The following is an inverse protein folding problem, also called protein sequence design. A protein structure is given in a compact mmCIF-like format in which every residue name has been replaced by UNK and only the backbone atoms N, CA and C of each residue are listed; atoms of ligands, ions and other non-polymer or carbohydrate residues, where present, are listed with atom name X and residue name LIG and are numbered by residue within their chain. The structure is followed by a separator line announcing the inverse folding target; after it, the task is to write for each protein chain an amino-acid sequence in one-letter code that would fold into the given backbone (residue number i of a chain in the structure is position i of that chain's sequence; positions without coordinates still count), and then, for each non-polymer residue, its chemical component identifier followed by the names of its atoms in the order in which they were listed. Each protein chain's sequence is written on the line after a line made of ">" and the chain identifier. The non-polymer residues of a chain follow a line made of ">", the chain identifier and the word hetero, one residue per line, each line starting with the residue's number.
data_IF_039887309400
#
_entry.id   IF_039887309400
#
_cell.length_a   1.000
_cell.length_b   1.000
_cell.length_c   1.000
_cell.angle_alpha   90.00
_cell.angle_beta   90.00
_cell.angle_gamma   90.00
#
_symmetry.space_group_name_H-M   'P 1'
#
loop_
_entity.id
_entity.type
_entity.pdbx_description
1 polymer ?
#
# COMPACT_ATOMS: atom_id res chain seq x y z
N UNK A 1 -27.78 4.20 9.08
CA UNK A 1 -27.13 5.02 8.88
C UNK A 1 -25.64 4.92 9.61
N UNK A 2 -25.54 4.46 10.79
CA UNK A 2 -25.07 4.40 11.52
C UNK A 2 -23.66 3.62 11.19
N UNK A 3 -24.12 1.97 11.20
CA UNK A 3 -23.27 1.18 10.20
C UNK A 3 -22.43 1.60 9.06
N UNK A 4 -23.32 2.85 7.90
CA UNK A 4 -22.45 3.29 7.11
C UNK A 4 -21.36 4.00 7.61
N UNK A 5 -21.71 4.96 8.11
CA UNK A 5 -20.63 6.06 8.39
C UNK A 5 -19.22 5.22 9.64
N UNK A 6 -19.59 3.71 10.30
CA UNK A 6 -18.52 3.12 10.70
C UNK A 6 -18.30 2.86 9.68
N UNK A 7 -18.61 2.14 8.69
CA UNK A 7 -17.81 1.74 7.48
C UNK A 7 -16.77 2.80 7.05
N UNK A 8 -17.31 3.84 6.65
CA UNK A 8 -16.36 4.85 6.10
C UNK A 8 -15.73 5.44 6.73
N UNK A 9 -15.39 5.55 8.18
CA UNK A 9 -14.46 5.79 9.13
C UNK A 9 -13.29 4.99 9.22
N UNK A 10 -13.65 3.76 9.19
CA UNK A 10 -12.82 2.54 9.52
C UNK A 10 -12.33 1.84 8.60
N UNK A 11 -13.15 2.39 7.36
CA UNK A 11 -12.39 1.31 6.46
C UNK A 11 -12.71 1.55 4.77
N UNK A 12 -12.28 3.26 5.22
CA UNK A 12 -12.77 4.30 4.30
C UNK A 12 -13.99 3.56 2.88
N UNK A 13 -14.54 3.09 3.59
CA UNK A 13 -16.11 2.82 2.93
C UNK A 13 -16.30 1.41 2.20
N UNK A 14 -14.90 0.50 2.02
CA UNK A 14 -14.95 -0.56 1.66
C UNK A 14 -14.99 -2.19 2.71
N UNK A 15 -15.51 -3.10 2.42
CA UNK A 15 -15.91 -3.87 3.16
C UNK A 15 -14.53 -4.17 4.08
N UNK A 16 -14.88 -5.17 5.37
CA UNK A 16 -13.42 -4.63 6.34
C UNK A 16 -12.82 -6.47 6.02
N UNK A 17 -12.90 -6.83 4.89
CA UNK A 17 -12.44 -8.04 4.45
C UNK A 17 -11.66 -7.32 3.13
N UNK A 18 -11.93 -7.14 2.45
CA UNK A 18 -11.33 -6.14 1.29
C UNK A 18 -10.27 -5.49 1.96
N UNK A 19 -11.08 -4.90 2.95
CA UNK A 19 -9.47 -3.82 3.48
C UNK A 19 -9.02 -4.28 4.44
N UNK A 20 -8.90 -5.21 5.17
CA UNK A 20 -7.69 -6.82 6.01
C UNK A 20 -6.81 -6.87 4.70
N UNK A 21 -7.35 -7.37 3.44
CA UNK A 21 -6.45 -7.92 2.69
C UNK A 21 -5.36 -7.01 2.03
N UNK A 22 -5.86 -5.50 1.86
CA UNK A 22 -5.08 -4.59 0.81
C UNK A 22 -4.66 -4.03 1.86
N UNK A 23 -3.97 -4.56 2.72
CA UNK A 23 -3.34 -3.75 4.61
C UNK A 23 -1.65 -3.96 4.33
N UNK A 24 -1.29 -4.81 3.70
CA UNK A 24 -0.13 -4.90 3.27
C UNK A 24 0.61 -4.00 2.00
N UNK A 25 -0.40 -4.62 1.33
CA UNK A 25 0.32 -3.66 -0.62
C UNK A 25 -0.06 -2.05 -0.09
N UNK A 26 -0.95 -1.54 0.70
CA UNK A 26 -1.09 0.08 1.50
C UNK A 26 0.00 0.22 1.93
N UNK A 27 0.74 -0.11 2.80
CA UNK A 27 1.52 0.06 3.37
C UNK A 27 3.07 0.11 2.73
N UNK A 28 3.02 -0.83 1.94
CA UNK A 28 4.00 -0.97 0.22
C UNK A 28 4.10 0.45 -0.25
N UNK A 29 3.05 0.85 -0.51
CA UNK A 29 2.58 2.19 -1.31
C UNK A 29 2.91 3.12 -0.55
N UNK A 30 2.50 3.68 0.41
CA UNK A 30 3.01 4.65 1.09
C UNK A 30 4.20 4.78 2.34
N UNK A 31 5.29 3.58 2.54
CA UNK A 31 6.27 3.56 2.41
C UNK A 31 6.94 4.59 0.92
N UNK A 32 6.65 3.93 -0.34
CA UNK A 32 7.18 4.13 -1.37
C UNK A 32 6.83 5.80 -1.40
N UNK A 33 5.78 6.37 -0.98
CA UNK A 33 5.66 7.20 -1.10
C UNK A 33 5.93 8.35 0.22
N UNK A 34 6.35 7.79 1.54
CA UNK A 34 7.14 8.61 2.36
C UNK A 34 8.48 8.84 1.89
N UNK A 35 8.88 7.68 1.35
CA UNK A 35 10.79 7.98 1.25
C UNK A 35 10.80 8.86 -0.16
N UNK A 36 9.71 8.76 -1.38
CA UNK A 36 9.50 9.85 -2.36
C UNK A 36 9.35 11.81 -1.58
N UNK A 37 8.74 11.42 -0.98
CA UNK A 37 8.34 12.61 -0.07
C UNK A 37 9.24 13.00 0.75
N UNK A 38 10.14 12.33 1.42
CA UNK A 38 11.43 12.86 2.44
C UNK A 38 12.45 13.31 1.46
N UNK A 39 12.86 12.41 0.39
CA UNK A 39 13.66 13.15 -0.16
C UNK A 39 13.71 14.54 -0.94
N UNK A 40 12.01 14.18 -1.45
CA UNK A 40 11.67 15.91 -1.65
C UNK A 40 11.54 17.03 -0.94
N UNK A 41 11.25 16.83 0.24
CA UNK A 41 11.49 17.60 1.54
C UNK A 41 12.93 17.87 1.80
N UNK A 42 13.54 16.93 1.85
CA UNK A 42 15.02 17.32 1.77
C UNK A 42 16.02 18.30 1.14
N UNK A 43 15.59 18.19 -0.22
CA UNK A 43 15.72 18.99 -1.25
C UNK A 43 14.99 20.28 -1.33
N UNK A 44 13.62 20.55 -0.94
CA UNK A 44 12.88 21.78 -1.05
C UNK A 44 13.43 22.28 0.48
N UNK A 45 13.64 21.97 1.45
CA UNK A 45 14.60 22.64 2.64
C UNK A 45 16.11 23.07 2.64
N UNK A 46 16.92 22.54 1.43
CA UNK A 46 17.98 22.55 1.14
C UNK A 46 18.02 23.89 0.69
N UNK A 47 17.33 23.92 -0.70
CA UNK A 47 16.39 25.42 -1.21
C UNK A 47 16.05 26.39 -0.47
N UNK A 48 15.33 25.93 0.69
CA UNK A 48 14.92 27.44 1.16
C UNK A 48 15.81 27.92 2.20
N UNK A 49 16.62 27.06 2.74
CA UNK A 49 17.93 27.34 3.66
C UNK A 49 19.29 28.21 2.78
N UNK A 50 19.47 27.40 1.66
CA UNK A 50 20.41 28.47 0.74
C UNK A 50 19.81 29.77 0.03
N UNK A 51 18.23 29.73 0.03
CA UNK A 51 17.87 30.94 -0.49
C UNK A 51 17.87 32.14 0.50
N UNK A 52 17.06 31.45 1.64
CA UNK A 52 17.03 32.22 3.37
C UNK A 52 18.39 32.83 3.27
N UNK A 53 19.71 32.26 3.60
CA UNK A 53 21.19 32.67 3.06
C UNK A 53 21.27 34.23 2.23
N UNK A 54 20.42 33.73 1.08
CA UNK A 54 20.56 34.77 0.27
C UNK A 54 20.05 36.13 0.10
N UNK A 55 19.06 36.33 0.47
CA UNK A 55 18.24 37.22 0.80
C UNK A 55 18.02 37.56 2.80
N UNK A 56 18.61 38.93 3.09
CA UNK A 56 18.57 39.33 4.34
C UNK A 56 16.87 39.35 4.95
N UNK A 57 15.85 39.52 4.13
CA UNK A 57 15.00 39.63 4.72
C UNK A 57 14.30 38.19 5.52
N UNK A 58 15.12 37.04 4.86
CA UNK A 58 14.47 35.92 5.24
C UNK A 58 15.61 34.85 6.39
N UNK A 59 16.73 35.95 6.87
CA UNK A 59 17.83 34.92 7.68
C UNK A 59 16.64 34.83 9.44
N UNK A 60 15.54 35.59 9.65
CA UNK A 60 14.85 34.90 10.23
C UNK A 60 14.10 33.46 10.92
N UNK A 61 13.80 32.66 9.23
CA UNK A 61 13.27 31.64 8.84
C UNK A 61 14.73 30.73 8.80
N UNK A 62 15.75 30.80 8.50
CA UNK A 62 17.05 29.87 8.16
C UNK A 62 16.97 29.03 9.62
N UNK A 63 16.84 29.36 11.18
CA UNK A 63 16.39 28.05 11.78
C UNK A 63 15.91 27.29 11.73
N UNK A 64 14.48 27.08 11.59
CA UNK A 64 13.07 26.68 11.17
C UNK A 64 13.33 25.58 9.76
N UNK A 65 13.90 26.58 8.36
CA UNK A 65 13.92 25.29 7.26
C UNK A 65 15.33 24.68 7.79
N UNK A 66 16.35 24.79 8.57
CA UNK A 66 17.33 23.97 9.13
C UNK A 66 16.82 23.07 9.98
N UNK A 67 15.94 22.83 10.65
CA UNK A 67 15.32 22.19 11.46
C UNK A 67 14.75 21.13 10.70
N UNK A 68 13.79 21.78 10.02
CA UNK A 68 12.58 20.61 9.41
C UNK A 68 13.93 19.94 8.23
N UNK A 69 14.87 20.46 7.67
CA UNK A 69 16.08 19.86 7.06
C UNK A 69 16.27 18.79 7.71
N UNK A 70 17.05 18.89 9.23
CA UNK A 70 17.78 18.02 10.18
C UNK A 70 16.32 16.84 10.59
N UNK A 71 15.20 17.49 10.99
CA UNK A 71 13.88 16.16 10.95
C UNK A 71 14.20 15.21 9.75
N UNK A 72 13.65 15.91 8.60
CA UNK A 72 13.75 15.16 7.46
C UNK A 72 14.85 14.33 6.79
N UNK A 73 15.81 14.74 7.24
CA UNK A 73 17.16 13.67 7.11
C UNK A 73 17.01 12.71 7.88
N UNK A 74 16.91 13.09 8.92
CA UNK A 74 16.81 11.69 10.29
C UNK A 74 15.66 10.72 10.24
N UNK A 75 14.58 11.17 9.32
CA UNK A 75 13.20 9.94 9.53
C UNK A 75 13.69 9.45 7.87
N UNK A 76 14.73 9.72 6.96
CA UNK A 76 15.30 9.68 5.13
C UNK A 76 15.95 8.27 6.37
N UNK A 77 16.84 8.53 6.91
CA UNK A 77 18.02 7.59 7.45
C UNK A 77 17.17 6.77 8.21
N UNK A 78 16.70 7.04 9.19
CA UNK A 78 15.65 6.02 9.61
C UNK A 78 15.17 4.67 8.94
N UNK A 79 14.64 5.40 7.69
CA UNK A 79 13.69 4.70 6.66
C UNK A 79 14.90 3.55 5.82
N UNK A 80 15.83 4.24 5.47
CA UNK A 80 16.96 3.71 4.71
C UNK A 80 17.43 2.14 5.83
N UNK A 81 17.29 2.69 7.21
CA UNK A 81 18.30 1.54 8.04
C UNK A 81 17.25 0.46 8.03
N UNK A 82 15.93 0.77 8.23
CA UNK A 82 15.16 -0.30 8.75
C UNK A 82 14.07 -0.65 7.26
N UNK A 83 14.73 -1.26 6.29
CA UNK A 83 13.78 -1.42 5.01
C UNK A 83 12.69 -2.44 5.32
N UNK A 84 12.51 -3.29 6.19
CA UNK A 84 11.64 -4.17 6.46
C UNK A 84 10.75 -3.73 7.12
N UNK A 85 11.10 -3.10 8.04
CA UNK A 85 9.76 -2.51 9.03
C UNK A 85 8.57 -1.73 7.88
N UNK A 86 7.29 -2.49 8.49
CA UNK A 86 6.16 -2.47 8.16
C UNK A 86 4.98 -1.91 9.16
N UNK A 87 3.66 -1.78 9.24
CA UNK A 87 2.87 -1.73 10.46
C UNK A 87 3.17 -0.26 11.28
N UNK A 88 3.15 -0.78 12.65
CA UNK A 88 3.04 0.35 13.69
C UNK A 88 4.16 1.54 13.30
N UNK A 89 5.66 0.90 12.88
CA UNK A 89 6.59 1.71 12.99
C UNK A 89 6.26 2.54 11.67
N UNK A 90 6.08 2.02 10.15
CA UNK A 90 5.90 2.96 9.45
C UNK A 90 5.17 4.08 9.52
N UNK A 91 3.62 3.45 10.47
CA UNK A 91 2.87 4.78 10.86
C UNK A 91 3.48 6.11 11.62
N UNK A 92 4.19 5.40 12.59
CA UNK A 92 4.92 6.33 13.33
C UNK A 92 5.42 7.12 12.43
N UNK A 93 6.35 7.07 11.59
CA UNK A 93 7.15 7.98 10.42
C UNK A 93 5.78 8.59 9.78
N UNK A 94 5.45 8.02 9.30
CA UNK A 94 4.12 9.04 8.73
C UNK A 94 3.47 10.32 9.48
N UNK A 95 3.35 9.78 10.91
CA UNK A 95 2.99 11.02 11.68
C UNK A 95 3.79 11.67 12.25
N UNK A 96 5.17 11.49 12.67
CA UNK A 96 6.48 11.60 12.56
C UNK A 96 6.47 13.45 11.13
N UNK A 97 6.37 12.93 9.82
CA UNK A 97 6.52 13.60 8.94
C UNK A 97 5.06 14.49 8.92
N UNK A 98 4.05 14.01 9.08
CA UNK A 98 2.94 15.24 9.27
C UNK A 98 3.11 16.29 9.97
N UNK A 99 3.72 15.53 11.59
CA UNK A 99 3.39 16.41 12.68
C UNK A 99 4.70 17.97 12.45
N UNK A 100 6.04 17.02 11.40
CA UNK A 100 6.95 18.23 11.17
C UNK A 100 6.36 19.12 10.45
N UNK A 101 5.75 18.64 9.07
CA UNK A 101 4.92 19.94 8.35
C UNK A 101 3.89 20.67 8.91
N UNK A 102 3.03 20.33 9.82
CA UNK A 102 1.92 20.78 10.89
C UNK A 102 2.54 21.77 11.56
N UNK A 103 3.45 21.65 12.32
CA UNK A 103 4.32 21.94 13.16
C UNK A 103 5.07 23.25 12.65
N UNK A 104 5.54 23.23 11.51
CA UNK A 104 6.50 24.02 10.15
C UNK A 104 5.27 25.04 9.66
N UNK A 105 4.17 25.03 10.01
CA UNK A 105 2.84 25.64 9.43
C UNK A 105 2.61 26.49 10.34
N UNK A 106 2.32 25.90 11.56
CA UNK A 106 1.97 26.61 12.89
C UNK A 106 3.29 27.48 13.26
N UNK A 107 4.22 27.14 13.38
CA UNK A 107 5.24 28.17 13.59
C UNK A 107 5.42 29.49 12.48
N UNK A 108 5.29 28.95 11.14
CA UNK A 108 5.07 30.27 10.48
C UNK A 108 4.40 31.12 9.94
N UNK A 109 3.13 30.72 10.82
CA UNK A 109 1.86 31.71 10.54
C UNK A 109 1.18 31.87 12.04
N UNK A 110 1.98 31.75 12.92
CA UNK A 110 1.54 31.93 14.40
C UNK A 110 2.68 32.85 14.89
N UNK A 111 3.96 32.61 15.26
CA UNK A 111 5.09 33.21 15.68
C UNK A 111 6.02 33.69 14.58
N UNK A 112 5.84 33.43 13.96
CA UNK A 112 7.13 34.04 12.68
C UNK A 112 6.49 35.44 12.28
N UNK A 113 4.91 35.42 11.71
CA UNK A 113 3.84 36.28 11.40
C UNK A 113 3.02 36.91 12.13
N UNK A 114 3.08 37.19 13.37
CA UNK A 114 1.35 37.23 14.10
C UNK A 114 0.81 38.40 14.18
N UNK A 115 1.41 39.59 12.92
CA UNK A 115 0.36 40.63 12.81
C UNK A 115 -0.58 39.93 11.19
N UNK A 116 0.38 39.22 10.53
CA UNK A 116 -0.33 38.34 9.33
C UNK A 116 -1.31 37.23 9.33
N UNK A 117 -2.21 37.27 8.26
CA UNK A 117 -2.95 35.39 8.51
C UNK A 117 -2.19 34.43 8.00
N UNK A 118 -2.72 33.34 8.45
CA UNK A 118 -2.01 31.93 8.92
C UNK A 118 -1.95 30.96 7.73
N UNK A 119 -1.70 31.34 6.60
CA UNK A 119 -1.90 30.78 5.05
C UNK A 119 -1.73 29.31 5.06
N UNK A 120 -0.51 29.49 5.58
CA UNK A 120 0.78 27.87 5.30
C UNK A 120 0.23 27.15 6.12
N UNK A 121 -0.29 27.26 7.11
CA UNK A 121 -0.75 26.07 8.29
C UNK A 121 -1.95 26.05 7.50
N UNK A 122 -3.10 26.36 6.98
CA UNK A 122 -4.26 26.16 6.03
C UNK A 122 -3.76 24.84 4.59
N UNK A 123 -3.22 25.29 3.97
CA UNK A 123 -2.34 25.14 2.97
C UNK A 123 -2.09 24.02 3.41
N UNK A 124 -1.10 23.40 4.76
CA UNK A 124 -0.95 22.15 5.33
C UNK A 124 -1.74 20.77 5.59
N UNK A 125 -2.89 21.58 6.02
CA UNK A 125 -4.18 21.19 7.12
C UNK A 125 -4.62 21.01 5.91
N UNK A 126 -4.97 20.95 4.88
CA UNK A 126 -5.67 20.54 3.84
C UNK A 126 -4.90 19.51 2.82
N UNK A 127 -3.35 19.52 2.69
CA UNK A 127 -2.87 19.00 1.74
C UNK A 127 -2.23 17.76 2.55
N UNK A 128 -1.79 17.99 3.84
CA UNK A 128 -0.91 16.47 4.46
C UNK A 128 -1.94 15.27 4.24
N UNK A 129 -3.40 15.49 5.32
CA UNK A 129 -3.96 14.20 5.19
C UNK A 129 -4.29 13.18 3.95
N UNK A 130 -3.64 14.08 2.63
CA UNK A 130 -3.72 13.32 1.13
C UNK A 130 -2.75 12.66 0.57
N UNK A 131 -1.46 12.80 1.14
CA UNK A 131 -0.53 12.14 1.15
C UNK A 131 -0.20 10.91 1.26
N UNK A 132 -0.62 9.86 2.11
CA UNK A 132 -0.84 8.76 2.86
C UNK A 132 -2.44 8.00 2.65
N UNK A 133 -2.17 6.77 2.24
CA UNK A 133 -3.67 5.66 2.69
C UNK A 133 -3.77 5.34 4.24
N UNK A 134 -4.53 6.07 5.17
CA UNK A 134 -4.48 5.69 6.14
C UNK A 134 -6.21 5.40 6.29
N UNK A 135 -6.58 5.00 7.59
CA UNK A 135 -8.32 4.90 8.06
C UNK A 135 -8.39 6.35 8.28
N UNK A 136 -9.91 6.72 7.70
CA UNK A 136 -10.01 8.41 7.54
C UNK A 136 -10.32 9.20 9.01
N UNK A 137 -10.76 7.89 9.57
CA UNK A 137 -10.80 8.57 11.60
C UNK A 137 -9.44 8.97 12.19
N UNK A 138 -8.16 8.20 11.39
CA UNK A 138 -7.33 9.02 11.74
C UNK A 138 -6.38 9.57 11.26
N UNK A 139 -6.78 9.94 10.66
CA UNK A 139 -7.00 11.69 9.30
C UNK A 139 -7.85 12.71 10.31
N UNK A 140 -9.27 12.35 10.38
CA UNK A 140 -9.99 13.42 11.59
C UNK A 140 -9.25 13.30 12.60
N UNK A 141 -8.46 12.36 13.41
CA UNK A 141 -8.09 12.67 14.86
C UNK A 141 -6.90 13.90 14.45
N UNK A 142 -5.88 13.52 13.28
CA UNK A 142 -4.93 14.13 13.25
C UNK A 142 -4.91 15.46 12.99
N UNK A 143 -5.85 16.16 12.22
CA UNK A 143 -6.74 17.27 11.75
C UNK A 143 -7.01 17.89 13.02
N UNK A 144 -7.97 17.70 13.96
CA UNK A 144 -8.62 17.87 14.99
C UNK A 144 -7.15 18.15 15.92
N UNK A 145 -6.41 17.43 16.14
CA UNK A 145 -5.17 17.63 17.12
C UNK A 145 -4.64 18.44 16.80
N UNK A 146 -3.79 18.77 15.28
CA UNK A 146 -2.97 20.28 15.15
C UNK A 146 -3.63 21.30 14.71
N UNK A 147 -5.04 21.34 14.52
CA UNK A 147 -5.58 22.17 14.59
C UNK A 147 -6.16 23.20 15.66
N UNK A 148 -6.59 22.17 16.75
CA UNK A 148 -6.44 22.69 17.98
C UNK A 148 -5.45 23.52 18.51
N UNK A 149 -3.97 22.54 18.33
CA UNK A 149 -2.71 22.94 18.86
C UNK A 149 -2.73 24.48 18.24
N UNK A 150 -2.59 24.77 16.46
CA UNK A 150 -3.24 25.78 16.05
C UNK A 150 -4.22 27.39 16.75
N UNK A 151 -5.34 26.98 17.36
CA UNK A 151 -6.20 27.88 18.14
C UNK A 151 -5.66 27.77 19.45
N UNK A 152 -4.68 26.95 19.85
CA UNK A 152 -3.99 27.78 21.26
C UNK A 152 -2.85 28.46 20.69
N UNK A 153 -2.36 28.01 19.50
CA UNK A 153 -1.10 28.83 19.27
C UNK A 153 -1.46 30.57 18.64
N UNK A 154 -2.25 30.62 17.85
CA UNK A 154 -3.40 31.79 17.61
C UNK A 154 -3.81 33.22 19.04
N UNK A 155 -3.86 32.33 19.86
CA UNK A 155 -4.65 32.74 20.72
C UNK A 155 -2.96 33.63 21.28
N UNK A 156 -1.87 33.06 21.92
CA UNK A 156 -0.84 33.35 22.73
C UNK A 156 0.31 34.10 21.86
N UNK A 157 0.16 34.16 20.52
CA UNK A 157 1.21 34.35 19.63
C UNK A 157 0.94 35.48 18.47
N UNK A 158 -0.47 35.74 18.38
CA UNK A 158 -0.87 36.45 17.38
C UNK A 158 -1.83 37.63 17.76
N UNK A 159 -1.17 38.89 17.28
CA UNK A 159 -2.50 40.25 17.33
C UNK A 159 -3.71 40.09 17.48
N UNK A 160 -4.52 40.60 18.37
CA UNK A 160 -5.99 40.28 18.58
C UNK A 160 -6.60 40.94 17.09
N UNK A 161 -6.34 41.51 16.44
CA UNK A 161 -6.77 41.85 15.13
C UNK A 161 -7.11 40.74 13.95
N UNK A 162 -5.83 40.17 14.30
CA UNK A 162 -5.90 38.52 13.33
C UNK A 162 -6.37 37.49 13.65
N UNK A 163 -6.98 37.08 15.13
CA UNK A 163 -6.90 36.54 15.79
C UNK A 163 -8.71 35.75 15.20
N UNK A 164 -9.29 36.67 14.93
CA UNK A 164 -11.55 36.07 15.23
C UNK A 164 -10.89 35.56 13.33
N UNK A 165 -10.15 36.07 12.38
CA UNK A 165 -10.30 35.51 11.50
C UNK A 165 -9.60 34.24 11.09
N UNK A 166 -8.40 34.05 11.78
CA UNK A 166 -7.57 33.03 11.73
C UNK A 166 -8.11 31.50 12.75
N UNK A 167 -9.39 31.96 13.35
CA UNK A 167 -9.98 31.23 14.20
C UNK A 167 -10.93 30.76 13.41
N UNK A 168 -11.51 31.86 12.28
CA UNK A 168 -13.05 31.29 11.55
C UNK A 168 -12.57 30.35 10.54
N UNK A 169 -10.94 30.63 10.10
CA UNK A 169 -10.60 29.74 9.22
C UNK A 169 -10.04 28.57 9.36
N UNK A 170 -9.75 28.24 10.56
CA UNK A 170 -9.64 27.04 11.67
C UNK A 170 -10.34 26.26 11.45
N UNK A 171 -11.65 26.76 11.91
CA UNK A 171 -12.73 25.90 11.72
C UNK A 171 -13.78 25.41 10.46
N UNK A 172 -12.99 26.45 9.89
CA UNK A 172 -14.13 26.09 8.16
C UNK A 172 -12.65 25.03 7.59
N UNK A 173 -11.48 25.31 7.65
CA UNK A 173 -10.72 24.76 6.61
C UNK A 173 -10.49 23.51 7.12
N UNK A 174 -10.54 23.06 8.68
CA UNK A 174 -10.37 22.17 9.39
C UNK A 174 -11.83 20.87 8.81
N UNK A 175 -13.04 21.35 9.22
CA UNK A 175 -14.05 20.80 8.69
C UNK A 175 -14.14 20.27 7.14
N UNK A 176 -13.99 21.61 6.36
CA UNK A 176 -13.06 20.98 4.70
C UNK A 176 -12.35 20.13 5.09
N UNK A 177 -10.87 19.92 5.94
CA UNK A 177 -9.80 18.91 5.49
C UNK A 177 -10.91 17.76 6.23
N UNK A 178 -11.12 17.49 7.14
CA UNK A 178 -11.87 16.29 7.78
C UNK A 178 -12.73 15.86 6.67
N UNK A 179 -13.97 16.63 5.62
CA UNK A 179 -14.87 16.03 4.68
C UNK A 179 -13.86 15.46 3.43
N UNK A 180 -12.91 16.17 2.55
CA UNK A 180 -12.17 16.39 1.63
C UNK A 180 -11.00 15.29 1.71
N UNK A 181 -10.35 14.76 3.27
CA UNK A 181 -9.76 13.78 3.43
C UNK A 181 -10.50 12.73 3.67
N UNK A 182 -11.65 12.56 3.99
CA UNK A 182 -12.45 11.32 4.16
C UNK A 182 -13.04 11.15 2.67
N UNK A 183 -13.51 11.29 2.27
CA UNK A 183 -13.74 11.29 0.71
C UNK A 183 -12.35 10.74 -0.34
N UNK A 184 -11.25 11.36 -0.21
CA UNK A 184 -10.37 11.36 -1.02
C UNK A 184 -9.74 9.76 -0.67
N UNK A 185 -9.66 9.54 0.76
CA UNK A 185 -8.78 7.61 1.42
C UNK A 185 -10.38 6.78 0.96
N UNK A 186 -11.42 7.16 0.50
CA UNK A 186 -12.59 6.68 0.08
C UNK A 186 -12.66 5.84 -1.52
N UNK A 187 -11.86 7.07 -2.32
CA UNK A 187 -11.66 7.27 -3.46
C UNK A 187 -10.18 6.17 -3.59
N UNK A 188 -9.55 6.36 -2.88
CA UNK A 188 -7.97 5.58 -3.01
C UNK A 188 -7.93 4.85 -2.43
N UNK A 189 -8.52 3.83 -1.57
CA UNK A 189 -9.24 2.92 -1.02
C UNK A 189 -9.84 1.77 -1.92
N UNK A 190 -10.60 2.56 -2.64
CA UNK A 190 -11.67 2.25 -3.73
C UNK A 190 -10.89 1.58 -4.51
N UNK A 191 -10.30 2.51 -5.57
CA UNK A 191 -9.20 1.95 -6.51
C UNK A 191 -8.24 1.07 -6.92
N UNK A 192 -7.63 1.68 -5.29
CA UNK A 192 -6.80 0.33 -5.05
C UNK A 192 -7.00 -1.20 -4.71
N UNK A 193 -8.52 -1.03 -4.14
CA UNK A 193 -9.07 -2.89 -4.26
C UNK A 193 -9.92 -3.04 -5.35
N UNK A 194 -10.64 -2.01 -6.31
CA UNK A 194 -10.48 -2.42 -7.81
C UNK A 194 -9.45 -2.93 -8.55
N UNK A 195 -8.30 -2.21 -8.61
CA UNK A 195 -7.44 -2.64 -8.94
C UNK A 195 -6.37 -3.72 -9.35
N UNK A 196 -6.44 -4.06 -7.50
CA UNK A 196 -6.13 -5.31 -7.28
C UNK A 196 -7.23 -6.62 -7.46
N UNK A 197 -8.33 -6.69 -7.41
CA UNK A 197 -9.63 -7.62 -8.04
C UNK A 197 -9.35 -7.67 -9.23
N UNK A 198 -8.94 -6.57 -10.02
CA UNK A 198 -8.66 -7.18 -11.64
C UNK A 198 -7.61 -7.45 -11.97
N UNK A 199 -6.69 -6.94 -11.35
CA UNK A 199 -4.73 -7.88 -11.75
C UNK A 199 -5.46 -9.30 -11.07
N UNK A 200 -6.07 -9.61 -10.04
CA UNK A 200 -6.30 -11.01 -10.00
C UNK A 200 -7.21 -11.72 -10.76
N UNK A 201 -8.24 -11.36 -11.22
CA UNK A 201 -8.99 -11.94 -12.38
C UNK A 201 -8.31 -11.71 -14.05
N UNK A 202 -7.17 -10.88 -14.23
CA UNK A 202 -6.35 -11.01 -14.77
C UNK A 202 -5.23 -11.68 -15.39
N UNK A 203 -4.87 -12.46 -13.84
CA UNK A 203 -3.99 -13.51 -13.34
C UNK A 203 -4.46 -14.55 -13.17
N UNK A 204 -5.26 -14.89 -13.03
CA UNK A 204 -5.76 -16.03 -12.64
C UNK A 204 -6.63 -16.98 -13.77
N UNK A 205 -6.33 -18.13 -13.82
CA UNK A 205 -7.54 -19.25 -14.75
C UNK A 205 -8.81 -19.60 -14.42
N UNK A 206 -9.51 -19.24 -14.70
CA UNK A 206 -11.38 -19.25 -14.14
C UNK A 206 -11.51 -20.39 -13.66
N UNK A 207 -10.85 -21.98 -14.36
CA UNK A 207 -11.51 -23.17 -14.15
C UNK A 207 -10.55 -23.42 -13.11
N UNK A 208 -9.39 -23.52 -13.06
CA UNK A 208 -8.33 -24.04 -12.22
C UNK A 208 -8.13 -23.00 -11.13
N UNK A 209 -8.29 -21.98 -10.87
CA UNK A 209 -7.67 -20.88 -10.30
C UNK A 209 -6.30 -21.00 -9.87
N UNK A 210 -5.47 -21.64 -10.72
CA UNK A 210 -3.99 -21.12 -10.86
C UNK A 210 -3.48 -19.68 -11.21
N UNK A 211 -2.65 -19.48 -11.41
CA UNK A 211 -2.10 -18.59 -11.92
C UNK A 211 -2.39 -19.12 -13.86
N UNK A 212 -2.50 -17.76 -14.43
CA UNK A 212 -2.57 -17.88 -15.72
C UNK A 212 -1.41 -17.88 -16.47
N UNK A 213 -1.31 -17.94 -17.68
CA UNK A 213 0.24 -17.69 -18.64
C UNK A 213 0.52 -16.37 -18.65
N UNK A 214 -0.90 -15.31 -18.35
CA UNK A 214 -0.25 -13.94 -18.13
C UNK A 214 0.50 -13.64 -17.03
N UNK A 215 0.10 -14.42 -15.92
CA UNK A 215 0.77 -14.22 -14.77
C UNK A 215 2.35 -15.37 -14.79
N UNK A 216 2.06 -16.35 -15.31
CA UNK A 216 3.75 -16.47 -15.42
C UNK A 216 4.47 -15.82 -15.94
N UNK A 217 4.07 -15.18 -17.65
CA UNK A 217 5.13 -14.32 -18.28
C UNK A 217 5.43 -13.25 -17.96
N UNK A 218 4.74 -12.31 -16.87
CA UNK A 218 5.39 -11.36 -15.88
C UNK A 218 5.83 -11.47 -14.66
N UNK A 219 5.95 -13.36 -14.35
CA UNK A 219 6.53 -13.26 -13.15
C UNK A 219 7.61 -14.35 -13.25
N UNK A 220 8.17 -14.44 -14.88
CA UNK A 220 9.14 -15.17 -15.10
C UNK A 220 10.45 -14.52 -14.46
N UNK A 221 10.72 -13.03 -14.80
CA UNK A 221 11.85 -11.95 -14.25
C UNK A 221 12.30 -12.01 -13.08
N UNK A 222 11.01 -12.45 -12.33
CA UNK A 222 11.43 -12.11 -10.64
C UNK A 222 11.87 -13.47 -9.80
N UNK A 223 11.63 -14.63 -10.77
CA UNK A 223 12.31 -15.61 -10.09
C UNK A 223 13.48 -16.00 -9.56
N UNK A 224 14.53 -15.62 -11.14
CA UNK A 224 16.04 -15.46 -10.12
C UNK A 224 16.46 -14.34 -8.75
N UNK A 225 15.27 -13.27 -8.58
CA UNK A 225 15.61 -12.84 -7.24
C UNK A 225 15.01 -13.12 -5.92
N UNK A 226 13.70 -14.14 -6.52
CA UNK A 226 13.39 -15.19 -5.27
C UNK A 226 14.26 -16.66 -4.83
N UNK A 227 14.32 -16.68 -5.82
CA UNK A 227 15.77 -18.13 -4.85
C UNK A 227 17.27 -17.84 -5.21
N UNK A 228 18.42 -18.22 -3.60
CA UNK A 228 19.01 -17.81 -3.24
C UNK A 228 20.46 -19.43 -4.56
N UNK A 229 19.76 -20.52 -4.37
CA UNK A 229 20.38 -21.62 -4.34
C UNK A 229 20.28 -22.34 -5.82
N UNK A 230 18.61 -23.04 -5.95
CA UNK A 230 18.52 -23.08 -7.49
C UNK A 230 17.33 -22.65 -7.76
N UNK A 231 16.66 -22.98 -8.99
CA UNK A 231 15.21 -22.73 -9.41
C UNK A 231 15.16 -23.89 -10.61
N UNK A 232 14.10 -24.62 -10.38
CA UNK A 232 14.26 -26.11 -10.74
C UNK A 232 12.41 -25.41 -11.45
N UNK A 233 12.11 -25.50 -12.87
CA UNK A 233 10.87 -25.79 -13.55
C UNK A 233 10.28 -26.99 -13.76
N UNK A 234 8.98 -27.45 -13.62
CA UNK A 234 8.31 -28.29 -13.47
C UNK A 234 7.37 -28.41 -14.56
N UNK A 235 7.48 -28.64 -16.09
CA UNK A 235 6.53 -28.68 -17.12
C UNK A 235 5.63 -29.78 -17.14
N UNK A 236 4.43 -29.97 -16.97
CA UNK A 236 3.51 -30.83 -17.25
C UNK A 236 2.36 -30.46 -17.98
N UNK A 237 2.20 -31.84 -18.66
CA UNK A 237 1.31 -31.66 -19.96
C UNK A 237 0.21 -33.11 -20.02
N UNK A 238 -1.23 -33.00 -19.25
CA UNK A 238 -2.21 -33.79 -19.04
C UNK A 238 -3.09 -34.31 -20.51
N UNK A 239 -2.39 -35.65 -20.10
CA UNK A 239 -2.59 -36.53 -21.64
C UNK A 239 -4.15 -36.70 -21.36
N UNK A 240 -4.28 -37.73 -22.66
CA UNK A 240 -5.85 -37.90 -22.58
C UNK A 240 -7.18 -36.98 -22.45
N UNK A 241 -6.48 -35.86 -22.80
CA UNK A 241 -7.80 -34.46 -22.38
C UNK A 241 -8.85 -34.75 -23.41
N UNK A 242 -8.26 -34.59 -24.35
CA UNK A 242 -9.05 -34.87 -25.88
C UNK A 242 -10.10 -35.87 -25.50
N UNK A 243 -9.63 -37.04 -25.77
CA UNK A 243 -10.04 -38.62 -25.37
C UNK A 243 -11.35 -38.35 -24.13
N UNK A 244 -11.24 -37.80 -23.22
CA UNK A 244 -11.96 -37.46 -21.88
C UNK A 244 -13.28 -36.94 -22.12
N UNK A 245 -13.11 -35.50 -23.11
CA UNK A 245 -14.06 -34.71 -23.35
C UNK A 245 -14.79 -35.20 -24.33
N UNK A 246 -14.23 -35.92 -25.59
CA UNK A 246 -15.15 -36.51 -26.38
C UNK A 246 -15.97 -37.69 -25.81
N UNK A 247 -15.76 -38.67 -24.58
CA UNK A 247 -16.27 -39.32 -24.10
C UNK A 247 -17.31 -38.83 -23.09
N UNK A 248 -17.21 -38.34 -22.35
CA UNK A 248 -17.91 -37.91 -20.99
C UNK A 248 -17.92 -36.32 -21.17
N UNK A 249 -17.77 -35.89 -22.14
CA UNK A 249 -18.10 -34.55 -22.04
C UNK A 249 -16.98 -32.91 -21.65
N UNK A 250 -17.03 -32.31 -21.81
CA UNK A 250 -16.21 -31.08 -21.37
C UNK A 250 -16.02 -31.08 -19.96
N UNK A 251 -17.26 -31.01 -19.38
CA UNK A 251 -17.10 -31.14 -17.66
C UNK A 251 -16.27 -32.20 -17.01
N UNK A 252 -16.24 -33.15 -17.64
CA UNK A 252 -14.97 -34.45 -16.96
C UNK A 252 -13.78 -33.88 -17.29
N UNK A 253 -13.45 -33.52 -18.10
CA UNK A 253 -12.50 -32.55 -18.59
C UNK A 253 -11.87 -31.24 -17.68
N UNK A 254 -12.95 -30.47 -17.36
CA UNK A 254 -12.83 -29.27 -16.39
C UNK A 254 -12.27 -29.93 -15.03
N UNK A 255 -12.97 -31.48 -14.62
CA UNK A 255 -12.66 -32.03 -13.57
C UNK A 255 -11.59 -32.48 -13.24
N UNK A 256 -10.92 -33.01 -14.60
CA UNK A 256 -9.43 -33.41 -14.61
C UNK A 256 -8.58 -32.57 -14.29
N UNK A 257 -8.45 -31.48 -14.99
CA UNK A 257 -7.72 -30.03 -15.12
C UNK A 257 -7.95 -29.26 -13.56
N UNK A 258 -9.26 -28.86 -12.50
CA UNK A 258 -8.83 -28.75 -11.65
C UNK A 258 -8.55 -29.85 -10.27
N UNK A 259 -8.35 -31.35 -10.62
CA UNK A 259 -8.08 -32.11 -9.90
C UNK A 259 -6.26 -32.09 -9.94
N UNK A 260 -5.84 -32.09 -10.85
CA UNK A 260 -4.39 -31.72 -11.62
C UNK A 260 -3.89 -30.49 -10.74
N UNK A 261 -4.99 -29.33 -10.94
CA UNK A 261 -4.88 -27.90 -10.18
C UNK A 261 -4.48 -27.94 -9.12
N UNK A 262 -5.21 -28.97 -8.12
CA UNK A 262 -5.57 -28.72 -6.60
C UNK A 262 -4.43 -29.30 -5.92
N UNK A 263 -3.85 -30.49 -6.91
CA UNK A 263 -2.38 -31.51 -6.18
C UNK A 263 -0.89 -30.26 -6.33
N UNK A 264 -1.45 -29.56 -7.78
CA UNK A 264 -0.14 -28.76 -8.12
C UNK A 264 0.14 -27.98 -6.90
N UNK A 265 -1.07 -27.06 -6.56
CA UNK A 265 -1.14 -26.24 -5.80
C UNK A 265 -0.83 -26.22 -3.87
N UNK A 266 -1.13 -28.16 -3.96
CA UNK A 266 -0.87 -28.31 -2.95
C UNK A 266 0.64 -28.63 -2.59
N UNK A 267 1.24 -29.46 -3.69
CA UNK A 267 3.05 -29.38 -3.53
C UNK A 267 3.33 -28.66 -3.74
N UNK A 268 3.45 -27.55 -4.71
CA UNK A 268 4.30 -26.57 -5.44
C UNK A 268 4.35 -25.32 -4.54
N UNK A 269 2.61 -25.30 -4.05
CA UNK A 269 2.34 -23.97 -3.65
C UNK A 269 1.33 -23.21 -4.76
N UNK A 270 0.48 -22.58 -4.24
CA UNK A 270 -0.58 -21.65 -5.36
C UNK A 270 -0.26 -20.10 -6.07
N UNK A 271 1.59 -19.85 -5.06
CA UNK A 271 1.88 -18.89 -6.20
C UNK A 271 2.92 -18.84 -6.95
N UNK A 272 3.54 -20.06 -6.94
CA UNK A 272 4.75 -20.57 -7.56
C UNK A 272 3.93 -21.89 -8.65
N UNK A 273 2.76 -22.15 -9.14
CA UNK A 273 1.67 -23.15 -9.57
C UNK A 273 0.62 -22.13 -10.64
N UNK A 274 1.24 -22.68 -12.21
CA UNK A 274 0.69 -21.51 -13.17
C UNK A 274 -0.15 -22.94 -14.27
N UNK A 275 -1.34 -22.18 -14.79
CA UNK A 275 -1.82 -22.86 -16.00
C UNK A 275 -1.75 -22.20 -17.19
N UNK A 276 -0.75 -22.61 -17.99
CA UNK A 276 -0.19 -21.76 -19.37
C UNK A 276 -1.15 -22.16 -20.65
N UNK A 277 -1.51 -23.22 -20.77
CA UNK A 277 -2.27 -23.90 -21.80
C UNK A 277 -3.52 -24.47 -21.58
N UNK A 278 -4.29 -25.53 -22.68
CA UNK A 278 -5.55 -25.86 -22.39
C UNK A 278 -5.39 -26.93 -21.23
N UNK A 279 -3.90 -28.18 -21.74
CA UNK A 279 -3.37 -29.57 -20.81
C UNK A 279 -2.46 -28.83 -19.81
N UNK A 280 -1.64 -27.51 -20.28
CA UNK A 280 0.00 -27.59 -20.25
C UNK A 280 0.06 -26.63 -18.64
N UNK A 281 0.59 -26.93 -17.69
CA UNK A 281 0.60 -26.41 -16.53
C UNK A 281 2.16 -26.47 -16.45
N UNK A 282 2.38 -25.80 -15.61
CA UNK A 282 4.24 -25.11 -15.10
C UNK A 282 4.11 -25.14 -13.51
N UNK A 283 5.09 -25.12 -13.07
CA UNK A 283 5.24 -25.19 -11.20
C UNK A 283 6.62 -24.72 -11.22
N UNK A 284 6.88 -24.03 -10.40
CA UNK A 284 8.52 -23.80 -10.01
C UNK A 284 8.71 -23.96 -8.63
N UNK A 285 9.62 -24.51 -8.11
CA UNK A 285 10.59 -24.97 -6.92
C UNK A 285 11.83 -24.29 -6.91
N UNK A 286 11.22 -23.51 -5.70
CA UNK A 286 12.61 -22.53 -5.25
C UNK A 286 13.51 -23.10 -4.37
N UNK A 287 14.92 -23.03 -4.18
CA UNK A 287 15.74 -23.92 -3.17
C UNK A 287 15.48 -24.75 -2.43
N UNK A 288 14.47 -25.88 -3.62
CA UNK A 288 14.60 -27.27 -3.33
C UNK A 288 15.98 -28.23 -3.68
N UNK A 289 16.35 -28.88 -2.66
CA UNK A 289 16.81 -29.80 -2.93
C UNK A 289 16.87 -31.16 -4.04
N UNK A 290 17.58 -31.74 -4.64
CA UNK A 290 17.01 -32.97 -5.76
C UNK A 290 16.56 -34.01 -5.27
N UNK A 291 16.33 -34.56 -3.75
CA UNK A 291 15.68 -35.02 -3.35
C UNK A 291 14.27 -34.54 -2.63
N UNK A 292 13.95 -33.30 -2.18
CA UNK A 292 13.17 -33.05 -2.42
C UNK A 292 12.04 -33.01 -3.40
N UNK A 293 12.78 -32.83 -4.21
CA UNK A 293 11.90 -32.39 -5.86
C UNK A 293 11.15 -33.93 -6.21
N UNK A 294 12.16 -34.99 -5.85
CA UNK A 294 12.10 -36.30 -6.53
C UNK A 294 10.89 -36.64 -5.94
N UNK A 295 11.02 -36.54 -4.52
CA UNK A 295 9.90 -36.67 -3.90
C UNK A 295 8.43 -36.16 -3.82
N UNK A 296 8.53 -34.46 -3.88
CA UNK A 296 7.59 -33.93 -4.89
C UNK A 296 6.86 -34.25 -5.87
N UNK A 297 7.41 -34.87 -6.78
CA UNK A 297 7.02 -35.29 -8.20
C UNK A 297 6.63 -36.80 -7.97
N UNK A 298 7.30 -37.97 -7.45
CA UNK A 298 6.59 -38.89 -7.12
C UNK A 298 5.05 -38.78 -6.13
N UNK A 299 5.43 -37.82 -5.40
CA UNK A 299 3.86 -37.39 -4.72
C UNK A 299 3.06 -37.10 -5.88
N UNK A 300 3.11 -36.01 -6.88
CA UNK A 300 2.68 -35.54 -8.17
C UNK A 300 2.21 -37.01 -8.55
N UNK A 301 2.76 -37.60 -8.64
CA UNK A 301 2.89 -39.12 -9.58
C UNK A 301 1.32 -39.88 -9.58
N UNK A 302 1.62 -39.74 -7.73
CA UNK A 302 1.24 -41.54 -7.20
C UNK A 302 -0.79 -40.21 -6.86
N UNK A 303 -0.84 -39.18 -6.46
CA UNK A 303 -1.74 -38.67 -6.14
C UNK A 303 -2.94 -38.17 -7.76
N UNK A 304 -2.18 -38.39 -9.01
CA UNK A 304 -2.58 -37.91 -10.30
C UNK A 304 -3.47 -39.33 -10.46
N UNK A 305 -2.90 -40.59 -10.12
CA UNK A 305 -3.09 -42.14 -10.49
C UNK A 305 -4.23 -42.51 -9.30
N UNK A 306 -4.29 -41.37 -8.55
CA UNK A 306 -5.21 -42.29 -7.42
C UNK A 306 -6.59 -41.80 -8.02
N UNK A 307 -7.59 -42.27 -8.22
CA UNK A 307 -8.73 -42.53 -8.70
C UNK A 307 -9.79 -41.90 -7.93
N UNK A 308 -9.44 -41.77 -6.50
CA UNK A 308 -10.31 -41.41 -5.23
C UNK A 308 -9.94 -39.72 -5.09
N UNK A 309 -9.16 -39.54 -5.88
CA UNK A 309 -8.99 -38.01 -5.80
C UNK A 309 -10.09 -37.38 -6.89
N UNK A 310 -9.82 -37.72 -7.99
CA UNK A 310 -11.06 -37.15 -8.73
C UNK A 310 -12.40 -37.54 -8.02
N UNK A 311 -13.07 -38.23 -7.42
CA UNK A 311 -13.85 -38.17 -6.53
C UNK A 311 -14.39 -36.72 -5.81
N UNK A 312 -13.01 -36.59 -4.75
CA UNK A 312 -12.93 -35.65 -3.83
C UNK A 312 -13.51 -34.03 -4.33
N UNK A 313 -12.47 -34.00 -5.38
CA UNK A 313 -12.85 -32.60 -6.44
C UNK A 313 -14.08 -32.45 -6.93
N UNK A 314 -15.02 -32.97 -6.73
CA UNK A 314 -16.25 -32.73 -7.23
C UNK A 314 -17.32 -31.73 -6.12
#
# INVERSE_FOLDING_TARGET
>A
MLEKLKKLLLYAGAEPEDFARCQMDVQIANRRRLTAFLGTACAFFVALTLGSCMVPLLYDHIPVFAVALIVSLGLLAVEQMFPQKLGLFLNWEIYAFGAMIYGLGIYLGTVQTPDQRAAAFFAFLLYVPMLFMMRPILHIANVLLFDGIFLVCVTRFKDWRVIPMDVCNALVFGAISCIVSTFVMSMMYGNFITSSKLTTVAESDLNTRLHNRNAYENRLRDYPLRCSNSLTCVYIDVNGLHELNNTYGHEAGDKMLRTVACILREIFGEEDSYRIGGDEFVAFALDSTGTELNENMEQFIRQVKDESYFEEAA
#
